data_IF_506186731926
#
_entry.id   IF_506186731926
#
_cell.length_a   1.000
_cell.length_b   1.000
_cell.length_c   1.000
_cell.angle_alpha   90.00
_cell.angle_beta   90.00
_cell.angle_gamma   90.00
#
_symmetry.space_group_name_H-M   'P 1'
#
loop_
_entity.id
_entity.type
_entity.pdbx_description
1 polymer ?
#
# COMPACT_ATOMS: atom_id res chain seq x y z
N UNK A 1 -9.00 -1.91 2.05
CA UNK A 1 -7.42 -2.01 2.31
C UNK A 1 -7.52 -1.02 0.78
N UNK A 2 -6.14 0.11 0.61
CA UNK A 2 -5.36 0.69 -0.19
C UNK A 2 -3.46 0.00 -0.45
N UNK A 3 -3.36 -0.83 -1.13
CA UNK A 3 -2.10 -0.97 -1.41
C UNK A 3 -1.06 -0.60 -2.22
N UNK A 4 0.08 0.29 -1.90
CA UNK A 4 0.99 0.97 -2.87
C UNK A 4 1.86 -0.02 -3.72
N UNK A 5 1.58 -0.62 -4.91
CA UNK A 5 2.39 -1.07 -5.68
C UNK A 5 2.99 -0.52 -7.13
N UNK A 6 3.15 0.45 -7.45
CA UNK A 6 3.44 1.07 -8.03
C UNK A 6 4.99 1.37 -8.18
N UNK A 7 5.30 1.39 -6.78
CA UNK A 7 6.96 1.08 -6.55
C UNK A 7 7.79 0.64 -7.41
N UNK A 8 9.57 1.46 -7.64
CA UNK A 8 10.25 0.86 -8.40
C UNK A 8 10.75 -0.21 -7.65
N UNK A 9 10.42 -1.28 -8.14
CA UNK A 9 11.23 -2.71 -7.73
C UNK A 9 12.42 -2.41 -8.38
N UNK A 10 13.03 -1.53 -9.03
CA UNK A 10 14.30 -1.67 -10.50
C UNK A 10 15.64 -2.27 -10.01
N UNK A 11 15.64 -2.64 -8.75
CA UNK A 11 16.95 -3.47 -8.80
C UNK A 11 17.85 -4.69 -8.68
N UNK A 12 16.08 -5.58 -9.13
CA UNK A 12 16.25 -6.97 -9.37
C UNK A 12 15.81 -7.48 -10.46
N UNK A 13 15.51 -7.02 -11.46
CA UNK A 13 15.25 -7.25 -12.63
C UNK A 13 13.82 -8.04 -12.62
N UNK A 14 13.02 -7.83 -11.86
CA UNK A 14 11.52 -8.48 -11.90
C UNK A 14 10.99 -7.25 -10.73
N UNK A 15 9.47 -7.73 -10.52
CA UNK A 15 8.35 -7.16 -9.96
C UNK A 15 8.54 -7.64 -8.51
N UNK A 16 9.03 -7.25 -7.84
CA UNK A 16 9.97 -7.80 -6.31
C UNK A 16 8.72 -7.71 -5.37
N UNK A 17 7.44 -7.06 -5.97
CA UNK A 17 6.13 -7.41 -4.87
C UNK A 17 5.42 -8.14 -5.30
N UNK A 18 5.72 -9.22 -5.93
CA UNK A 18 4.89 -10.31 -6.40
C UNK A 18 5.64 -11.55 -6.55
N UNK A 19 6.72 -11.50 -6.04
CA UNK A 19 7.73 -12.75 -5.64
C UNK A 19 7.43 -13.38 -4.80
N UNK A 20 7.42 -14.72 -4.81
CA UNK A 20 7.33 -15.81 -3.85
C UNK A 20 8.06 -15.99 -2.57
N UNK A 21 7.50 -15.41 -1.62
CA UNK A 21 8.13 -15.46 -0.35
C UNK A 21 7.83 -17.02 0.46
N UNK A 22 6.23 -17.81 0.07
CA UNK A 22 5.42 -18.43 0.84
C UNK A 22 6.17 -19.79 0.27
N UNK A 23 5.68 -20.60 0.61
CA UNK A 23 5.73 -22.37 0.31
C UNK A 23 5.27 -22.60 -0.85
N UNK A 24 3.94 -22.12 -0.96
CA UNK A 24 3.29 -22.44 -2.15
C UNK A 24 2.58 -21.07 -3.11
N UNK A 25 4.28 -20.24 -3.36
CA UNK A 25 4.15 -19.25 -4.17
C UNK A 25 3.45 -18.05 -3.49
N UNK A 26 3.29 -18.12 -2.23
CA UNK A 26 2.40 -16.76 -1.68
C UNK A 26 3.38 -15.52 -1.87
N UNK A 27 3.16 -14.56 -2.30
CA UNK A 27 4.05 -12.93 -2.06
C UNK A 27 3.98 -12.74 -0.77
N UNK A 28 4.30 -11.62 -0.52
CA UNK A 28 4.14 -10.47 1.03
C UNK A 28 2.25 -9.86 0.75
N UNK A 29 2.03 -9.31 -0.48
CA UNK A 29 0.78 -8.90 -0.85
C UNK A 29 -0.53 -10.14 -0.41
N UNK A 30 0.08 -11.66 -0.72
CA UNK A 30 -1.10 -12.57 -0.27
C UNK A 30 -1.65 -12.33 1.63
N UNK A 31 -0.16 -12.62 2.05
CA UNK A 31 -0.74 -12.40 3.44
C UNK A 31 -0.85 -11.20 4.22
N UNK A 32 -0.67 -9.88 3.54
CA UNK A 32 -1.18 -8.59 3.49
C UNK A 32 -2.66 -8.52 3.47
N UNK A 33 -3.38 -9.08 1.90
CA UNK A 33 -4.40 -9.32 2.10
C UNK A 33 -5.30 -10.00 2.60
N UNK A 34 -4.99 -11.67 3.01
CA UNK A 34 -5.64 -12.59 3.77
C UNK A 34 -5.92 -11.40 5.27
N UNK A 35 -4.85 -11.01 6.09
CA UNK A 35 -4.55 -10.62 7.01
C UNK A 35 -5.57 -9.25 7.36
N UNK A 36 -6.07 -8.57 6.38
CA UNK A 36 -6.84 -7.17 6.08
C UNK A 36 -8.48 -8.12 5.86
N UNK A 37 -8.56 -8.89 5.17
CA UNK A 37 -10.09 -9.61 5.21
C UNK A 37 -9.98 -10.11 6.42
N UNK A 38 -9.08 -10.97 6.99
CA UNK A 38 -9.65 -11.70 8.86
C UNK A 38 -9.94 -10.67 9.72
N UNK A 39 -9.47 -9.40 8.90
CA UNK A 39 -9.10 -7.61 10.22
C UNK A 39 -10.69 -6.79 9.62
N UNK A 40 -11.23 -7.50 8.89
CA UNK A 40 -12.78 -7.22 8.55
C UNK A 40 -12.91 -6.23 7.14
N UNK A 41 -11.79 -5.99 6.38
CA UNK A 41 -11.43 -5.20 5.36
C UNK A 41 -12.65 -5.93 4.41
N UNK A 42 -13.29 -4.97 3.58
CA UNK A 42 -14.23 -5.57 3.00
C UNK A 42 -13.96 -5.58 1.28
N UNK A 43 -12.88 -4.94 0.88
CA UNK A 43 -12.28 -4.73 -0.29
C UNK A 43 -10.96 -4.46 -0.40
N UNK A 44 -10.65 -4.91 -1.71
CA UNK A 44 -8.80 -4.17 -1.78
C UNK A 44 -8.32 -3.79 -2.98
N UNK A 45 -7.89 -2.26 -3.00
CA UNK A 45 -7.86 -1.92 -4.17
C UNK A 45 -5.99 -1.97 -4.42
N UNK A 46 -5.70 -2.48 -5.25
CA UNK A 46 -3.93 -1.91 -6.04
C UNK A 46 -3.86 -0.95 -6.49
N UNK A 47 -2.88 0.06 -6.55
CA UNK A 47 -2.05 0.76 -7.26
C UNK A 47 -0.96 0.22 -7.52
N UNK A 48 -0.93 0.08 -9.52
CA UNK A 48 0.42 -0.75 -10.16
C UNK A 48 0.70 0.28 -11.02
N UNK A 49 2.04 -0.32 -11.59
CA UNK A 49 2.24 0.62 -13.18
C UNK A 49 1.59 -0.30 -14.05
N UNK A 50 1.22 0.20 -14.92
CA UNK A 50 0.61 0.01 -16.37
C UNK A 50 1.51 -1.55 -16.95
N UNK A 51 3.29 -1.20 -16.98
CA UNK A 51 3.73 -2.36 -17.32
C UNK A 51 4.25 -3.44 -16.55
N UNK A 52 3.31 -3.15 -15.04
CA UNK A 52 2.80 -4.70 -14.73
C UNK A 52 2.00 -5.43 -14.52
N UNK A 53 0.87 -4.96 -15.75
CA UNK A 53 -0.12 -5.75 -15.34
C UNK A 53 -0.34 -7.28 -15.19
N UNK A 54 0.37 -7.73 -16.44
CA UNK A 54 -0.08 -8.93 -16.66
C UNK A 54 0.72 -9.52 -15.84
N UNK A 55 1.76 -9.61 -15.06
CA UNK A 55 2.60 -10.29 -14.23
C UNK A 55 1.49 -10.67 -12.93
N UNK A 56 1.58 -9.25 -12.19
CA UNK A 56 0.44 -8.95 -11.73
C UNK A 56 -0.67 -9.92 -11.59
N UNK A 57 -1.13 -9.77 -12.43
CA UNK A 57 -2.58 -10.26 -12.65
C UNK A 57 -2.44 -12.00 -12.51
N UNK A 58 -1.73 -12.46 -13.19
CA UNK A 58 -1.31 -13.98 -12.93
C UNK A 58 -1.01 -14.32 -12.08
N UNK A 59 0.19 -13.31 -11.12
CA UNK A 59 0.85 -13.89 -10.24
C UNK A 59 -0.23 -13.85 -9.04
N UNK A 60 -0.65 -12.96 -8.82
CA UNK A 60 -1.61 -12.43 -7.94
C UNK A 60 -3.06 -12.01 -7.83
N UNK A 61 -3.19 -11.08 -8.79
CA UNK A 61 -5.03 -10.45 -8.46
C UNK A 61 -6.18 -11.85 -8.92
N UNK A 62 -5.75 -12.17 -10.13
CA UNK A 62 -6.67 -13.59 -10.56
C UNK A 62 -6.83 -14.51 -9.24
N UNK A 63 -6.55 -14.63 -8.36
CA UNK A 63 -6.22 -15.57 -7.44
C UNK A 63 -6.89 -15.04 -5.80
N UNK A 64 -6.65 -13.77 -6.04
CA UNK A 64 -6.96 -13.22 -4.87
C UNK A 64 -8.55 -12.74 -5.16
N UNK A 65 -8.88 -11.88 -6.31
CA UNK A 65 -10.23 -11.70 -7.02
C UNK A 65 -11.11 -12.70 -6.45
N UNK A 66 -11.04 -13.88 -6.82
CA UNK A 66 -11.93 -15.06 -6.69
C UNK A 66 -12.52 -15.26 -5.37
N UNK A 67 -11.51 -14.43 -4.11
CA UNK A 67 -12.59 -14.81 -2.69
C UNK A 67 -12.00 -13.45 -2.29
N UNK A 68 -12.42 -12.46 -2.47
CA UNK A 68 -12.40 -11.27 -2.29
C UNK A 68 -12.66 -9.87 -3.24
N UNK A 69 -13.21 -8.91 -2.53
CA UNK A 69 -13.48 -7.79 -3.49
C UNK A 69 -12.06 -7.33 -3.95
N UNK A 70 -11.71 -7.52 -4.97
CA UNK A 70 -10.18 -6.60 -5.40
C UNK A 70 -10.09 -6.22 -6.67
N UNK A 71 -9.76 -4.63 -6.86
CA UNK A 71 -9.50 -3.53 -7.74
C UNK A 71 -8.30 -3.22 -8.00
N UNK A 72 -7.64 -2.82 -9.05
CA UNK A 72 -6.43 -2.18 -9.19
C UNK A 72 -6.57 -1.00 -10.10
N UNK A 73 -6.00 0.23 -9.73
CA UNK A 73 -5.93 1.68 -10.47
C UNK A 73 -4.11 1.15 -11.18
N UNK A 74 -4.15 2.46 -11.99
CA UNK A 74 -2.95 2.82 -12.44
C UNK A 74 -2.49 4.40 -12.08
N UNK A 75 -1.03 3.85 -11.50
CA UNK A 75 -0.34 5.43 -11.44
C UNK A 75 0.38 5.42 -12.07
N UNK A 76 0.10 6.49 -13.36
CA UNK A 76 0.86 6.74 -14.40
C UNK A 76 1.86 7.82 -14.33
N UNK A 77 2.95 8.18 -15.09
CA UNK A 77 3.71 9.42 -15.35
C UNK A 77 2.59 10.98 -14.95
N UNK A 78 1.63 10.33 -15.70
CA UNK A 78 0.85 11.69 -16.55
C UNK A 78 -0.88 11.14 -16.24
N UNK A 79 -1.22 10.62 -14.84
CA UNK A 79 -2.55 10.54 -14.45
C UNK A 79 -2.23 11.73 -13.35
N UNK A 80 -3.70 12.06 -13.21
CA UNK A 80 -4.26 13.26 -12.80
C UNK A 80 -3.43 14.98 -12.73
N UNK A 81 -2.72 15.14 -13.69
CA UNK A 81 -1.74 15.70 -14.14
C UNK A 81 -2.23 17.05 -15.84
N UNK A 82 -2.72 18.61 -15.61
CA UNK A 82 -2.75 19.05 -16.98
C UNK A 82 -2.03 19.08 -17.95
N UNK A 83 -2.12 19.03 -19.19
CA UNK A 83 -1.39 19.34 -20.32
C UNK A 83 -0.18 20.11 -20.22
N UNK A 84 0.21 21.51 -19.28
CA UNK A 84 0.90 22.30 -19.07
C UNK A 84 2.07 21.38 -18.51
N UNK A 85 1.75 20.96 -16.74
CA UNK A 85 2.18 20.07 -15.91
C UNK A 85 2.75 18.58 -16.45
N UNK A 86 2.46 17.95 -17.44
CA UNK A 86 2.89 16.93 -18.19
C UNK A 86 4.12 17.55 -19.12
N UNK A 87 3.94 18.60 -19.61
CA UNK A 87 4.84 19.08 -20.70
C UNK A 87 5.94 19.54 -19.58
N UNK A 88 5.80 20.29 -18.63
CA UNK A 88 7.10 20.76 -17.71
C UNK A 88 7.43 19.71 -16.90
N UNK A 89 6.88 18.32 -16.81
CA UNK A 89 7.62 17.24 -16.66
C UNK A 89 8.09 16.04 -16.88
N UNK A 90 8.17 16.11 -18.88
CA UNK A 90 8.41 15.29 -19.19
C UNK A 90 10.33 14.82 -19.14
N UNK A 91 10.75 15.53 -18.49
CA UNK A 91 12.20 14.37 -18.51
C UNK A 91 12.04 13.95 -17.20
N UNK A 92 11.25 13.65 -15.95
CA UNK A 92 10.65 13.38 -14.95
C UNK A 92 10.83 11.53 -14.94
N UNK A 93 11.71 10.80 -14.87
CA UNK A 93 12.02 9.18 -14.55
C UNK A 93 11.23 8.96 -13.18
N UNK A 94 11.33 10.03 -12.07
CA UNK A 94 10.68 9.34 -10.77
C UNK A 94 8.94 9.45 -10.65
N UNK A 95 8.83 8.24 -10.12
CA UNK A 95 6.92 8.81 -9.81
C UNK A 95 6.53 9.64 -8.69
N UNK A 96 5.57 10.16 -8.60
CA UNK A 96 5.35 11.21 -7.83
C UNK A 96 5.42 11.22 -6.56
N UNK A 97 4.81 9.85 -6.10
CA UNK A 97 4.72 9.37 -4.44
C UNK A 97 3.72 9.16 -4.00
N UNK A 98 4.05 9.05 -2.74
CA UNK A 98 2.99 8.26 -2.47
C UNK A 98 1.22 8.76 -2.35
N UNK A 99 1.74 10.39 -2.27
CA UNK A 99 -0.07 10.92 -1.92
C UNK A 99 -0.50 10.96 -2.89
N UNK A 100 0.19 11.20 -4.21
CA UNK A 100 -0.43 11.21 -5.92
C UNK A 100 -0.72 9.50 -6.29
N UNK A 101 -0.24 8.45 -5.56
CA UNK A 101 -0.48 7.25 -5.67
C UNK A 101 -1.98 7.17 -4.94
N UNK A 102 -2.18 7.79 -3.77
CA UNK A 102 -3.16 7.34 -3.34
C UNK A 102 -4.72 8.26 -4.11
N UNK A 103 -4.34 9.82 -4.08
CA UNK A 103 -5.35 10.32 -5.30
C UNK A 103 -5.48 9.25 -6.14
N UNK A 104 -4.57 8.68 -7.37
CA UNK A 104 -5.05 7.88 -8.09
C UNK A 104 -6.00 7.25 -8.10
N UNK A 105 -6.14 6.77 -6.59
CA UNK A 105 -7.41 5.55 -6.42
C UNK A 105 -9.00 6.44 -5.96
N UNK A 106 -9.00 7.95 -6.06
CA UNK A 106 -10.05 8.23 -4.92
C UNK A 106 -11.44 7.94 -5.88
N UNK A 107 -11.95 7.29 -7.30
CA UNK A 107 -12.76 6.96 -7.81
C UNK A 107 -13.14 5.52 -7.24
N UNK A 108 -12.25 5.03 -6.59
CA UNK A 108 -12.40 3.52 -6.38
C UNK A 108 -12.25 3.16 -4.81
N UNK A 109 -12.51 4.52 -3.46
CA UNK A 109 -12.47 4.53 -2.24
C UNK A 109 -13.60 5.44 -1.73
N UNK A 110 -14.42 4.46 -1.37
CA UNK A 110 -16.11 4.44 -1.01
C UNK A 110 -16.04 4.99 0.56
N UNK A 111 -15.11 4.04 1.23
CA UNK A 111 -15.47 4.78 2.98
C UNK A 111 -13.62 4.26 3.78
N UNK A 112 -13.81 5.00 5.00
CA UNK A 112 -12.29 5.04 5.54
C UNK A 112 -11.71 3.45 4.87
N UNK A 113 -10.27 4.65 4.87
CA UNK A 113 -9.29 3.06 4.12
C UNK A 113 -7.78 2.94 4.85
N UNK A 114 -6.83 1.74 5.27
CA UNK A 114 -5.58 1.88 5.07
C UNK A 114 -4.89 1.78 4.37
N UNK A 115 -3.71 2.34 4.02
CA UNK A 115 -2.65 2.47 3.46
C UNK A 115 -1.08 1.48 3.87
N UNK A 116 -1.03 0.20 3.08
CA UNK A 116 -0.09 0.01 2.87
C UNK A 116 1.26 -0.21 1.97
N UNK A 117 2.00 -0.62 2.01
CA UNK A 117 2.78 -0.53 1.24
C UNK A 117 3.33 -2.12 0.42
N UNK A 118 3.63 -2.76 -0.70
CA UNK A 118 3.55 -3.57 -1.20
C UNK A 118 4.87 -4.97 -0.92
N UNK A 119 5.77 -3.97 -0.10
CA UNK A 119 7.04 -4.40 -0.22
C UNK A 119 7.36 -4.85 1.41
N UNK A 120 6.24 -4.03 2.12
CA UNK A 120 6.03 -4.64 3.80
C UNK A 120 5.64 -5.47 4.36
N UNK A 121 6.05 -5.59 5.60
CA UNK A 121 5.10 -7.34 6.42
C UNK A 121 4.66 -6.38 7.74
N UNK A 122 2.98 -5.67 7.26
CA UNK A 122 2.76 -5.17 8.73
C UNK A 122 2.45 -6.20 10.05
N UNK A 123 1.76 -7.31 9.61
CA UNK A 123 1.30 -8.60 10.66
C UNK A 123 -0.07 -8.61 10.68
N UNK A 124 -0.39 -9.41 11.48
CA UNK A 124 -2.19 -9.59 11.60
C UNK A 124 -2.34 -8.74 12.66
N UNK A 125 -1.44 -8.27 13.48
CA UNK A 125 -2.16 -7.37 15.01
C UNK A 125 -2.29 -5.78 14.25
N UNK A 126 -1.07 -5.49 13.29
CA UNK A 126 -1.92 -4.00 12.54
C UNK A 126 -3.02 -4.09 11.64
N UNK A 127 -3.45 -4.65 11.15
CA UNK A 127 -4.24 -5.23 10.46
C UNK A 127 -5.43 -4.99 11.31
N UNK A 128 -5.57 -5.79 12.32
CA UNK A 128 -6.84 -5.79 13.67
C UNK A 128 -6.79 -4.26 14.08
N UNK A 129 -5.92 -3.47 14.44
CA UNK A 129 -5.74 -2.92 15.00
C UNK A 129 -6.38 -1.67 14.44
N UNK A 130 -5.91 -1.47 13.05
CA UNK A 130 -5.95 -0.52 12.23
C UNK A 130 -7.54 -0.31 11.43
N UNK A 131 -8.13 -1.62 11.62
CA UNK A 131 -9.31 -1.96 11.01
C UNK A 131 -10.64 -1.80 12.21
N UNK A 132 -10.25 -1.88 13.56
CA UNK A 132 -10.93 -2.00 14.62
C UNK A 132 -11.51 -0.01 14.49
N UNK A 133 -10.15 0.30 14.24
CA UNK A 133 -10.49 2.01 14.48
C UNK A 133 -11.42 2.57 13.44
N UNK A 134 -11.13 1.99 12.01
CA UNK A 134 -11.92 2.66 10.94
C UNK A 134 -13.19 1.87 10.91
N UNK A 135 -13.80 0.75 11.54
CA UNK A 135 -14.92 0.54 11.59
C UNK A 135 -15.61 1.34 12.61
N UNK A 136 -15.24 2.23 13.52
CA UNK A 136 -15.62 3.27 14.43
C UNK A 136 -15.81 4.63 13.72
N UNK A 137 -15.21 5.05 13.14
CA UNK A 137 -15.18 6.46 12.59
C UNK A 137 -16.89 6.47 11.52
N UNK A 138 -16.37 7.46 11.35
CA UNK A 138 -18.15 8.11 10.17
C UNK A 138 -16.46 8.25 8.96
N UNK A 139 -17.39 8.45 7.90
CA UNK A 139 -17.36 8.57 6.57
C UNK A 139 -16.80 9.77 6.31
N UNK A 140 -17.68 10.99 7.40
CA UNK A 140 -17.22 12.18 6.81
C UNK A 140 -15.82 12.52 7.95
N UNK A 141 -15.67 11.51 8.42
CA UNK A 141 -14.18 11.85 9.58
C UNK A 141 -13.10 12.40 8.98
N UNK A 142 -12.28 13.67 9.05
CA UNK A 142 -11.03 13.87 8.71
C UNK A 142 -9.87 13.07 9.33
N UNK A 143 -10.37 12.64 10.40
CA UNK A 143 -9.03 11.94 11.78
C UNK A 143 -8.28 10.63 10.89
N UNK A 144 -7.07 10.91 11.25
CA UNK A 144 -5.96 10.21 10.53
C UNK A 144 -5.61 9.46 11.61
N UNK A 145 -5.44 8.22 11.45
CA UNK A 145 -4.37 7.10 12.24
C UNK A 145 -3.67 6.77 11.59
N UNK A 146 -2.06 5.87 12.85
CA UNK A 146 -1.23 5.37 12.12
C UNK A 146 -0.94 3.99 13.45
N UNK A 147 -0.39 3.10 12.76
CA UNK A 147 -0.04 1.57 13.88
C UNK A 147 1.60 1.78 14.12
N UNK A 148 1.59 2.49 14.61
CA UNK A 148 3.27 2.13 15.32
C UNK A 148 3.91 1.24 15.72
N UNK A 149 4.95 1.04 15.46
CA UNK A 149 5.81 -0.23 16.20
C UNK A 149 7.24 -0.27 16.57
N UNK A 150 7.65 -0.84 17.79
CA UNK A 150 8.83 -0.92 18.74
C UNK A 150 9.33 -0.53 17.64
N UNK A 151 10.52 0.18 17.77
CA UNK A 151 11.82 0.85 16.81
C UNK A 151 12.89 -0.50 16.84
N UNK A 152 13.08 -0.92 17.99
CA UNK A 152 13.86 -2.19 18.02
C UNK A 152 13.56 -3.69 16.93
N UNK A 153 12.09 -3.69 17.03
CA UNK A 153 11.43 -4.59 16.01
C UNK A 153 11.62 -4.35 14.75
N UNK A 154 12.18 -3.41 14.22
CA UNK A 154 12.15 -2.86 12.31
C UNK A 154 13.44 -3.02 12.24
N UNK A 155 14.44 -3.32 13.25
CA UNK A 155 16.08 -2.81 12.88
C UNK A 155 16.25 -4.32 12.02
N UNK A 156 17.26 -4.00 10.71
CA UNK A 156 17.76 -5.18 9.93
C UNK A 156 19.55 -5.06 10.41
N UNK A 157 19.70 -7.03 10.88
CA UNK A 157 20.72 -7.43 11.07
C UNK A 157 21.70 -7.46 9.83
N UNK A 158 21.20 -7.37 9.04
CA UNK A 158 21.76 -7.40 7.55
C UNK A 158 21.61 -5.91 6.81
N UNK A 159 22.35 -4.90 7.41
CA UNK A 159 22.40 -3.37 6.51
C UNK A 159 21.43 -1.98 7.28
N UNK A 160 21.72 -0.76 6.98
CA UNK A 160 21.15 0.34 7.63
C UNK A 160 19.43 -0.21 6.48
N UNK A 161 18.67 0.40 7.58
CA UNK A 161 17.36 0.87 7.51
C UNK A 161 16.78 2.14 8.03
N UNK A 162 15.94 3.49 6.74
CA UNK A 162 15.40 4.03 7.28
C UNK A 162 14.20 3.96 8.07
N UNK A 163 13.90 5.07 9.25
CA UNK A 163 12.95 4.70 9.87
C UNK A 163 12.21 6.07 10.01
N UNK A 164 10.78 6.42 10.05
CA UNK A 164 10.66 7.37 10.76
C UNK A 164 10.63 7.15 12.59
N UNK A 165 11.19 8.05 13.47
CA UNK A 165 10.65 8.00 14.86
C UNK A 165 9.92 8.93 15.12
N UNK A 166 8.45 7.78 15.50
CA UNK A 166 7.31 8.81 16.01
C UNK A 166 7.66 9.10 17.47
N UNK A 167 7.26 10.24 18.38
CA UNK A 167 6.70 10.76 19.89
C UNK A 167 5.35 10.71 19.08
N UNK A 168 4.72 10.77 20.33
CA UNK A 168 3.31 10.21 20.88
C UNK A 168 3.54 10.96 21.78
N UNK A 169 2.17 11.69 22.37
CA UNK A 169 1.58 12.57 22.90
C UNK A 169 0.31 12.07 23.50
N UNK A 170 -0.18 11.85 24.30
CA UNK A 170 -1.62 11.22 24.95
C UNK A 170 -1.95 10.38 23.88
N UNK A 171 -1.63 9.79 23.04
CA UNK A 171 -1.70 9.00 22.10
C UNK A 171 -2.08 9.29 20.66
N UNK A 172 -1.60 10.76 20.76
CA UNK A 172 -1.58 11.41 19.55
C UNK A 172 -0.06 11.44 19.05
N UNK A 173 -0.31 11.50 17.76
CA UNK A 173 1.82 11.62 17.00
C UNK A 173 1.49 13.30 17.07
N UNK A 174 2.57 13.42 17.95
CA UNK A 174 3.21 14.68 17.98
C UNK A 174 4.50 15.73 16.73
N UNK A 175 5.89 14.25 16.69
CA UNK A 175 6.52 14.61 16.13
C UNK A 175 6.77 13.35 15.35
N UNK A 176 7.60 13.37 13.76
CA UNK A 176 8.03 12.32 13.37
C UNK A 176 10.05 12.70 13.05
#
# INVERSE_FOLDING_TARGET
LLVLAAGMGSRYGGVKQIDAVGLHNECLLDYATYDAREAGFGNVVYIIRKDIEHDFRERLFDRVARNFDARYVFQTHDSLLTPDQIARSANRKKPWGTVHAVLCAEDALFSPFAVVNADDYYGRSAFKTIGSYLSGISNDSTDHAMVGYVLGNTMSKSGSVSRGVCSVKDGRLDSI
#
